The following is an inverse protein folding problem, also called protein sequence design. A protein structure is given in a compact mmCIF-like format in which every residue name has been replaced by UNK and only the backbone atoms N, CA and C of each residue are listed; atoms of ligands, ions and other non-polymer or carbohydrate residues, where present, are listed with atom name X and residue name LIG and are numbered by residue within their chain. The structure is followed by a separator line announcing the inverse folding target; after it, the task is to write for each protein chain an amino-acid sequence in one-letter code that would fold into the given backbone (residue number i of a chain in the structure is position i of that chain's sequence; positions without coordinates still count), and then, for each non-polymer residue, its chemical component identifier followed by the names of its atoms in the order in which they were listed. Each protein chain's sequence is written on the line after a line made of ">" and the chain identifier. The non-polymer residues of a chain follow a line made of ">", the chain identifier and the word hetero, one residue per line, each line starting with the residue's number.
data_IF_668860051695
#
_entry.id   IF_668860051695
#
_cell.length_a   1.000
_cell.length_b   1.000
_cell.length_c   1.000
_cell.angle_alpha   90.00
_cell.angle_beta   90.00
_cell.angle_gamma   90.00
#
_symmetry.space_group_name_H-M   'P 1'
#
loop_
_entity.id
_entity.type
_entity.pdbx_description
1 polymer ?
#
# COMPACT_ATOMS: atom_id res chain seq x y z
N UNK A 1 -23.83 -16.84 -23.54
CA UNK A 1 -23.35 -15.73 -22.01
C UNK A 1 -21.86 -15.99 -22.09
N UNK A 2 -21.65 -14.85 -22.18
CA UNK A 2 -19.99 -14.64 -22.06
C UNK A 2 -19.12 -14.42 -20.38
N UNK A 3 -18.75 -15.25 -20.66
CA UNK A 3 -18.14 -15.29 -18.79
C UNK A 3 -16.40 -14.32 -18.63
N UNK A 4 -16.90 -13.71 -18.07
CA UNK A 4 -16.06 -12.78 -17.83
C UNK A 4 -14.92 -13.66 -17.30
N UNK A 5 -12.82 -13.05 -17.99
CA UNK A 5 -11.96 -13.96 -17.57
C UNK A 5 -11.42 -12.76 -16.81
N UNK A 6 -10.89 -13.29 -15.91
CA UNK A 6 -9.99 -12.64 -14.62
C UNK A 6 -8.48 -11.60 -15.36
N UNK A 7 -8.06 -12.30 -16.39
CA UNK A 7 -6.63 -12.23 -17.49
C UNK A 7 -7.34 -10.71 -18.20
N UNK A 8 -8.47 -10.11 -18.55
CA UNK A 8 -8.49 -9.44 -19.13
C UNK A 8 -9.00 -8.05 -18.12
N UNK A 9 -8.85 -8.75 -16.74
CA UNK A 9 -9.76 -7.23 -15.81
C UNK A 9 -8.23 -6.28 -16.42
N UNK A 10 -8.64 -5.31 -15.86
CA UNK A 10 -7.81 -4.04 -15.47
C UNK A 10 -8.40 -3.40 -14.38
N UNK A 11 -7.41 -2.58 -13.34
CA UNK A 11 -7.28 -1.69 -12.60
C UNK A 11 -6.83 -0.31 -12.89
N UNK A 12 -7.78 0.72 -12.49
CA UNK A 12 -7.10 2.10 -12.29
C UNK A 12 -7.01 2.66 -11.44
N UNK A 13 -6.65 3.08 -10.96
CA UNK A 13 -6.70 4.19 -10.02
C UNK A 13 -6.69 5.40 -10.25
N UNK A 14 -7.51 6.21 -9.88
CA UNK A 14 -8.00 7.73 -9.88
C UNK A 14 -8.01 8.99 -9.10
N UNK A 15 -7.28 9.53 -9.43
CA UNK A 15 -7.45 10.91 -8.14
C UNK A 15 -8.90 11.71 -9.02
N UNK A 16 -9.48 12.23 -10.14
CA UNK A 16 -10.23 12.50 -11.12
C UNK A 16 -11.64 12.16 -10.12
N UNK A 17 -11.75 12.67 -8.95
CA UNK A 17 -12.79 12.62 -8.03
C UNK A 17 -13.58 14.19 -7.86
N UNK A 18 -14.67 13.94 -7.75
CA UNK A 18 -15.75 15.12 -7.24
C UNK A 18 -15.10 15.81 -5.84
N UNK A 19 -15.87 16.76 -5.17
CA UNK A 19 -15.60 17.15 -3.89
C UNK A 19 -15.95 16.22 -2.71
N UNK A 20 -17.20 15.29 -3.02
CA UNK A 20 -17.54 13.84 -2.19
C UNK A 20 -16.80 12.97 -2.74
N UNK A 21 -15.28 12.58 -2.68
CA UNK A 21 -14.57 11.59 -3.66
C UNK A 21 -15.34 10.74 -4.70
N UNK A 22 -16.39 11.07 -5.28
CA UNK A 22 -16.84 10.34 -6.39
C UNK A 22 -16.12 10.37 -7.46
N UNK A 23 -16.14 9.30 -8.39
CA UNK A 23 -15.20 9.12 -9.47
C UNK A 23 -15.96 9.96 -10.54
N UNK A 24 -15.46 10.99 -11.67
CA UNK A 24 -15.85 11.80 -12.05
C UNK A 24 -17.05 10.85 -13.38
N UNK A 25 -17.13 10.13 -13.13
CA UNK A 25 -17.79 8.68 -14.63
C UNK A 25 -19.21 8.64 -14.41
N UNK A 26 -19.89 7.85 -15.88
CA UNK A 26 -20.95 7.73 -15.27
C UNK A 26 -22.25 8.70 -14.85
N UNK A 27 -22.99 8.88 -13.99
CA UNK A 27 -23.90 9.74 -13.43
C UNK A 27 -22.85 11.24 -13.14
N UNK A 28 -21.73 11.09 -12.77
CA UNK A 28 -21.04 12.14 -11.98
C UNK A 28 -20.10 12.86 -13.15
N UNK A 29 -19.94 12.08 -14.17
CA UNK A 29 -19.27 12.50 -15.47
C UNK A 29 -18.86 14.34 -15.66
N UNK A 30 -17.78 14.65 -15.52
CA UNK A 30 -17.18 15.85 -15.66
C UNK A 30 -16.49 16.11 -16.88
N UNK A 31 -16.95 16.18 -18.16
CA UNK A 31 -16.27 16.87 -19.06
C UNK A 31 -15.16 18.20 -19.59
N UNK A 32 -15.82 18.61 -18.43
CA UNK A 32 -14.17 19.93 -18.96
C UNK A 32 -12.85 19.34 -17.54
N UNK A 33 -13.53 17.78 -16.88
CA UNK A 33 -12.15 17.21 -16.15
C UNK A 33 -12.05 15.90 -16.58
N UNK A 34 -11.54 15.76 -17.65
CA UNK A 34 -11.38 14.51 -18.64
C UNK A 34 -10.19 13.75 -17.62
N UNK A 35 -10.64 12.77 -17.56
CA UNK A 35 -9.13 11.74 -17.44
C UNK A 35 -7.99 11.24 -18.23
N UNK A 36 -7.03 11.58 -17.41
CA UNK A 36 -6.15 11.73 -17.93
C UNK A 36 -4.70 11.28 -17.35
N UNK A 37 -3.51 10.69 -17.52
CA UNK A 37 -2.28 10.63 -17.54
C UNK A 37 -1.80 11.24 -16.49
N UNK A 38 -2.10 12.39 -16.28
CA UNK A 38 -1.86 12.97 -14.56
C UNK A 38 -2.74 12.36 -13.37
N UNK A 39 -3.84 12.16 -13.62
CA UNK A 39 -4.54 11.66 -12.66
C UNK A 39 -5.85 10.46 -12.91
N UNK A 40 -5.28 9.29 -13.77
CA UNK A 40 -5.46 8.29 -13.57
C UNK A 40 -4.52 7.06 -14.50
N UNK A 41 -4.31 6.17 -13.48
CA UNK A 41 -2.92 5.15 -13.55
C UNK A 41 -3.41 4.07 -13.98
N UNK A 42 -3.12 2.97 -14.91
CA UNK A 42 -3.26 1.85 -14.63
C UNK A 42 -2.60 1.12 -13.50
N UNK A 43 -3.15 -0.06 -11.92
CA UNK A 43 -2.71 -0.21 -11.58
C UNK A 43 -2.46 -1.90 -12.14
N UNK A 44 -1.42 -2.10 -12.27
CA UNK A 44 -0.75 -4.19 -12.05
C UNK A 44 -1.56 -4.66 -10.74
N UNK A 45 -2.74 -5.72 -11.23
CA UNK A 45 -3.06 -6.12 -9.65
C UNK A 45 -2.65 -8.17 -9.93
N UNK A 46 -2.21 -8.63 -9.08
CA UNK A 46 -2.44 -9.66 -8.60
C UNK A 46 -4.01 -10.74 -9.07
N UNK A 47 -3.90 -11.66 -9.22
CA UNK A 47 -5.19 -12.48 -9.29
C UNK A 47 -5.33 -12.36 -7.42
N UNK A 48 -6.86 -12.12 -7.39
CA UNK A 48 -7.56 -12.56 -5.83
C UNK A 48 -7.68 -10.83 -5.45
N UNK A 49 -8.32 -10.24 -6.59
CA UNK A 49 -8.96 -8.59 -6.08
C UNK A 49 -10.08 -8.95 -5.89
N UNK A 50 -10.37 -8.35 -4.75
CA UNK A 50 -11.84 -8.50 -4.28
C UNK A 50 -12.53 -7.43 -3.74
N UNK A 51 -13.37 -6.78 -4.29
CA UNK A 51 -14.50 -5.50 -3.55
C UNK A 51 -15.60 -5.87 -2.66
N UNK A 52 -16.60 -5.54 -1.91
CA UNK A 52 -17.99 -6.02 -1.45
C UNK A 52 -18.27 -4.84 -1.18
N UNK A 53 -19.73 -4.54 -0.90
CA UNK A 53 -20.79 -3.52 0.00
C UNK A 53 -21.64 -4.33 0.47
N UNK A 54 -21.74 -4.19 1.90
CA UNK A 54 -23.14 -4.83 2.46
C UNK A 54 -23.94 -3.84 2.96
N UNK A 55 -25.48 -4.62 2.99
CA UNK A 55 -26.48 -3.76 3.53
C UNK A 55 -26.97 -4.05 4.86
N UNK A 56 -27.35 -2.86 5.61
CA UNK A 56 -27.78 -2.81 7.02
C UNK A 56 -29.44 -3.13 6.99
N UNK A 57 -29.55 -4.28 7.22
CA UNK A 57 -31.44 -5.19 7.20
C UNK A 57 -32.04 -4.96 8.43
N UNK A 58 -32.81 -4.58 8.88
CA UNK A 58 -33.21 -4.65 10.28
C UNK A 58 -34.88 -5.51 9.48
N UNK A 59 -35.06 -6.42 10.87
CA UNK A 59 -36.21 -6.88 10.35
C UNK A 59 -37.12 -7.56 11.33
N UNK A 60 -38.28 -7.07 11.00
CA UNK A 60 -39.46 -6.59 11.66
C UNK A 60 -39.94 -8.29 11.61
N UNK A 61 -40.93 -8.57 13.11
CA UNK A 61 -41.09 -9.97 13.22
C UNK A 61 -42.77 -9.65 13.50
N UNK A 62 -43.92 -9.89 13.22
CA UNK A 62 -44.99 -9.40 13.82
C UNK A 62 -45.95 -10.69 14.43
N UNK A 63 -46.02 -10.72 15.97
CA UNK A 63 -47.01 -11.46 16.40
C UNK A 63 -48.74 -11.37 15.94
N UNK A 64 -48.74 -12.28 15.34
CA UNK A 64 -50.14 -11.99 14.72
C UNK A 64 -50.67 -13.53 15.26
N UNK A 65 -52.08 -12.76 16.18
CA UNK A 65 -52.88 -13.94 16.46
C UNK A 65 -54.36 -13.91 15.38
N UNK A 66 -54.16 -14.92 15.26
CA UNK A 66 -56.17 -14.96 13.68
C UNK A 66 -55.52 -16.65 13.23
N UNK A 67 -56.61 -17.04 12.34
CA UNK A 67 -57.11 -17.90 11.70
C UNK A 67 -55.54 -18.76 10.98
N UNK A 68 -54.73 -17.59 9.92
CA UNK A 68 -53.64 -18.03 9.35
C UNK A 68 -52.40 -16.89 9.86
N UNK A 69 -51.87 -17.11 10.76
CA UNK A 69 -50.43 -16.15 10.80
C UNK A 69 -49.87 -16.05 10.00
N UNK A 70 -49.21 -14.87 9.61
CA UNK A 70 -47.78 -14.69 8.65
C UNK A 70 -47.09 -14.93 9.70
N UNK A 71 -45.76 -16.29 8.81
CA UNK A 71 -44.54 -16.63 9.19
C UNK A 71 -43.26 -15.84 9.19
N UNK A 72 -43.64 -15.26 8.00
CA UNK A 72 -42.35 -14.38 7.26
C UNK A 72 -41.81 -13.40 8.01
N UNK A 73 -40.84 -13.12 7.63
CA UNK A 73 -40.11 -12.11 8.19
C UNK A 73 -40.21 -10.72 7.43
N UNK A 74 -40.01 -9.60 7.67
CA UNK A 74 -39.77 -8.60 6.41
C UNK A 74 -38.38 -7.83 6.76
N UNK A 75 -38.00 -7.81 5.58
CA UNK A 75 -36.49 -7.01 5.52
C UNK A 75 -36.78 -5.75 4.91
N UNK A 76 -36.03 -4.76 5.75
CA UNK A 76 -36.28 -3.11 5.71
C UNK A 76 -34.43 -2.87 5.65
N UNK A 77 -33.63 -2.59 4.10
CA UNK A 77 -32.61 -2.01 3.85
C UNK A 77 -32.59 -0.21 4.44
N UNK A 78 -31.74 -0.50 5.69
CA UNK A 78 -31.57 0.79 6.37
C UNK A 78 -30.63 1.76 6.25
N UNK A 79 -29.58 1.19 5.93
CA UNK A 79 -28.17 1.70 5.37
C UNK A 79 -26.93 0.61 4.66
N UNK A 80 -26.43 1.43 3.56
CA UNK A 80 -25.12 0.74 3.38
C UNK A 80 -24.05 0.72 4.28
N UNK A 81 -23.73 -0.07 4.46
CA UNK A 81 -21.97 -0.40 4.65
C UNK A 81 -21.05 -0.04 3.85
N UNK A 82 -19.90 0.64 4.58
CA UNK A 82 -18.77 0.70 3.79
C UNK A 82 -18.02 -0.20 3.09
N UNK A 83 -17.97 0.25 1.55
CA UNK A 83 -17.31 -0.56 0.64
C UNK A 83 -15.87 -1.05 1.28
N UNK A 84 -15.69 -2.42 1.16
CA UNK A 84 -14.67 -2.89 1.39
C UNK A 84 -13.52 -3.72 0.28
N UNK A 85 -12.68 -3.25 -0.12
CA UNK A 85 -11.58 -3.30 -1.24
C UNK A 85 -10.36 -4.03 -1.16
N UNK A 86 -9.45 -5.65 -1.43
CA UNK A 86 -8.38 -5.72 -1.47
C UNK A 86 -7.85 -6.47 -2.60
N UNK A 87 -6.66 -6.02 -2.79
CA UNK A 87 -5.97 -6.29 -3.89
C UNK A 87 -4.48 -6.51 -3.57
N UNK A 88 -3.50 -6.82 -4.57
CA UNK A 88 -1.69 -7.42 -4.26
C UNK A 88 -1.12 -6.75 -5.60
N UNK A 89 0.44 -6.48 -5.13
CA UNK A 89 0.81 -5.64 -6.29
C UNK A 89 1.96 -6.30 -6.10
N UNK A 90 3.42 -6.80 -7.11
CA UNK A 90 4.54 -6.60 -6.97
C UNK A 90 5.05 -5.37 -6.63
N UNK A 91 6.30 -5.74 -5.85
CA UNK A 91 7.61 -4.54 -5.37
C UNK A 91 8.49 -4.36 -7.03
N UNK A 92 7.84 -3.27 -7.82
CA UNK A 92 8.75 -3.58 -8.75
C UNK A 92 9.41 -1.96 -8.94
N UNK A 93 10.36 -1.72 -8.51
CA UNK A 93 11.78 -0.29 -9.11
C UNK A 93 11.79 -0.62 -10.49
N UNK A 94 11.90 0.60 -11.00
CA UNK A 94 12.17 0.89 -11.87
C UNK A 94 12.93 2.24 -12.06
N UNK A 95 14.13 2.31 -13.21
CA UNK A 95 14.22 3.94 -13.73
C UNK A 95 13.54 4.47 -14.73
N UNK A 96 12.95 5.63 -14.56
CA UNK A 96 12.52 6.23 -15.72
C UNK A 96 13.31 7.07 -15.99
N UNK A 97 13.40 7.36 -17.96
CA UNK A 97 14.15 7.75 -18.55
C UNK A 97 13.50 9.95 -18.50
N UNK A 98 12.82 9.20 -17.78
CA UNK A 98 11.93 11.36 -18.10
C UNK A 98 11.35 11.79 -18.68
N UNK A 99 11.62 13.04 -19.53
CA UNK A 99 10.95 13.21 -20.92
C UNK A 99 12.17 12.95 -21.96
N UNK A 100 13.22 12.74 -22.21
CA UNK A 100 14.23 12.34 -23.32
C UNK A 100 13.53 10.89 -23.61
N UNK A 101 13.17 10.16 -23.00
CA UNK A 101 12.98 8.71 -23.17
C UNK A 101 13.98 7.83 -23.65
N UNK A 102 15.78 8.65 -22.86
CA UNK A 102 16.45 7.42 -23.12
C UNK A 102 17.22 7.51 -21.51
N UNK A 103 17.50 6.01 -21.30
CA UNK A 103 18.17 5.86 -20.22
C UNK A 103 19.90 6.45 -19.83
N UNK A 104 20.00 7.19 -18.75
CA UNK A 104 21.34 7.67 -18.65
C UNK A 104 22.13 8.50 -19.85
N UNK A 105 21.22 9.46 -20.74
CA UNK A 105 21.54 10.51 -21.64
C UNK A 105 21.21 12.25 -20.82
N UNK A 106 20.21 12.18 -19.57
CA UNK A 106 19.29 13.08 -19.78
C UNK A 106 19.93 13.43 -17.75
N UNK A 107 19.37 14.21 -17.50
CA UNK A 107 19.98 15.20 -16.09
C UNK A 107 18.27 14.74 -15.15
N UNK A 108 16.80 14.13 -16.01
CA UNK A 108 15.64 13.75 -15.36
C UNK A 108 15.35 12.47 -15.51
N UNK A 109 16.27 11.67 -15.61
CA UNK A 109 16.26 10.27 -14.73
C UNK A 109 15.90 9.99 -13.24
N UNK A 110 15.14 9.12 -13.25
CA UNK A 110 14.48 8.70 -12.01
C UNK A 110 13.90 7.57 -11.33
N UNK A 111 14.40 7.53 -10.72
CA UNK A 111 14.38 6.12 -9.60
C UNK A 111 12.56 5.88 -9.18
N UNK A 112 11.95 5.14 -9.58
CA UNK A 112 10.62 5.13 -9.08
C UNK A 112 10.10 3.55 -8.84
N UNK A 113 8.46 3.34 -8.50
CA UNK A 113 8.21 2.25 -8.61
C UNK A 113 6.77 2.41 -9.05
N UNK A 114 6.05 0.86 -9.36
CA UNK A 114 4.88 0.47 -9.93
C UNK A 114 3.89 1.29 -8.57
N UNK A 115 4.29 1.54 -7.48
CA UNK A 115 2.88 1.55 -6.65
C UNK A 115 3.18 2.80 -5.98
N UNK A 116 3.87 4.12 -6.29
CA UNK A 116 4.43 5.57 -6.02
C UNK A 116 2.69 5.73 -5.88
N UNK A 117 1.47 5.79 -6.39
CA UNK A 117 0.48 6.10 -6.59
C UNK A 117 -0.13 5.40 -5.09
N UNK A 118 -0.34 4.53 -4.91
CA UNK A 118 -1.25 3.75 -3.73
C UNK A 118 -0.09 4.07 -2.63
N UNK A 119 1.10 3.72 -2.78
CA UNK A 119 2.17 4.85 -1.29
C UNK A 119 1.62 6.24 -1.02
N UNK A 120 1.56 7.18 -2.14
CA UNK A 120 1.36 8.65 -1.86
C UNK A 120 -0.25 8.56 -1.37
N UNK A 121 -1.08 7.73 -1.99
CA UNK A 121 -2.80 7.28 -1.49
C UNK A 121 -2.62 7.14 0.14
N UNK A 122 -1.80 6.31 0.50
CA UNK A 122 -1.54 5.63 1.82
C UNK A 122 -0.86 6.38 3.19
N UNK A 123 -0.16 7.34 2.51
CA UNK A 123 1.01 8.01 3.52
C UNK A 123 0.52 9.81 3.38
N UNK A 124 -0.03 10.34 2.11
CA UNK A 124 0.17 11.27 1.76
C UNK A 124 -1.20 12.00 1.50
N UNK A 125 -1.34 13.37 1.60
CA UNK A 125 -3.05 13.86 1.04
C UNK A 125 -2.67 14.60 -0.46
N UNK A 126 -1.22 14.82 -1.21
CA UNK A 126 -0.99 15.57 -2.03
C UNK A 126 -0.33 14.59 -3.61
N UNK A 127 -0.05 15.42 -4.47
CA UNK A 127 0.31 14.62 -5.75
C UNK A 127 1.96 14.68 -5.43
N UNK A 128 2.45 13.19 -6.43
CA UNK A 128 4.12 13.34 -6.18
C UNK A 128 4.62 14.37 -6.24
N UNK A 129 5.67 14.18 -5.63
CA UNK A 129 6.80 15.60 -6.00
C UNK A 129 6.16 16.61 -5.24
N UNK A 130 4.98 16.74 -4.87
CA UNK A 130 4.57 18.48 -4.38
C UNK A 130 5.23 18.07 -2.43
N UNK A 131 5.40 19.19 -2.10
CA UNK A 131 5.13 19.34 -0.94
C UNK A 131 4.35 18.51 0.35
N UNK A 132 4.58 17.79 1.20
CA UNK A 132 3.60 16.87 1.62
C UNK A 132 3.23 15.39 1.10
N UNK A 133 3.84 15.29 0.32
CA UNK A 133 3.62 13.94 -0.90
C UNK A 133 4.43 12.62 0.46
N UNK A 134 4.13 11.67 0.47
CA UNK A 134 4.51 10.63 1.08
C UNK A 134 5.33 9.78 0.15
N UNK A 135 4.94 9.73 -1.30
CA UNK A 135 6.25 9.73 -2.17
C UNK A 135 6.96 10.49 -2.98
N UNK A 136 8.25 10.28 -2.77
CA UNK A 136 9.60 10.88 -3.75
C UNK A 136 10.40 10.08 -4.42
N UNK A 137 10.43 10.75 -5.70
CA UNK A 137 11.42 10.15 -6.68
C UNK A 137 12.71 10.06 -6.10
N UNK A 138 13.34 9.00 -6.47
CA UNK A 138 14.69 9.21 -6.39
C UNK A 138 15.79 9.72 -7.85
N UNK A 139 16.81 10.04 -7.52
CA UNK A 139 17.35 10.69 -8.29
C UNK A 139 18.53 9.36 -9.71
N UNK A 140 18.74 9.53 -10.65
CA UNK A 140 18.89 8.93 -11.72
C UNK A 140 19.81 9.48 -12.70
N UNK A 141 21.14 9.46 -12.49
CA UNK A 141 22.12 10.07 -13.47
C UNK A 141 23.41 8.95 -13.99
N UNK A 142 23.97 9.39 -14.58
CA UNK A 142 25.53 8.75 -14.89
C UNK A 142 26.69 8.47 -13.57
N UNK A 143 26.17 9.90 -12.85
CA UNK A 143 27.37 10.34 -11.58
C UNK A 143 26.48 9.97 -10.44
N UNK A 144 25.33 9.44 -10.42
CA UNK A 144 24.64 9.43 -8.48
C UNK A 144 23.26 8.87 -8.97
N UNK A 145 22.90 7.98 -8.28
CA UNK A 145 21.66 7.19 -8.00
C UNK A 145 20.76 7.42 -6.65
N UNK A 146 19.77 7.92 -6.12
CA UNK A 146 19.16 7.87 -5.33
C UNK A 146 18.31 6.87 -5.72
N UNK A 147 17.73 6.53 -4.05
CA UNK A 147 16.35 6.03 -4.32
C UNK A 147 15.17 6.74 -4.30
N UNK A 148 13.91 6.02 -5.15
CA UNK A 148 12.61 6.52 -4.79
C UNK A 148 12.56 6.43 -3.32
N UNK A 149 11.66 7.05 -2.53
CA UNK A 149 11.31 6.90 -0.96
C UNK A 149 9.91 7.29 -0.67
N UNK A 150 9.42 6.09 -0.74
CA UNK A 150 7.92 6.38 0.70
C UNK A 150 8.65 6.76 2.20
N UNK A 151 8.10 8.00 2.60
CA UNK A 151 8.34 8.16 4.13
C UNK A 151 6.76 8.52 4.59
N UNK A 152 6.97 8.27 5.99
CA UNK A 152 5.54 8.49 6.55
C UNK A 152 5.96 8.95 7.92
N UNK A 153 5.91 10.05 8.47
CA UNK A 153 6.83 10.92 9.65
C UNK A 153 4.69 11.03 10.32
N UNK A 154 5.77 10.95 11.75
CA UNK A 154 4.63 11.89 12.59
C UNK A 154 3.78 12.75 12.67
N UNK A 155 4.19 13.98 12.06
CA UNK A 155 3.54 15.11 11.62
C UNK A 155 2.62 14.92 10.82
N UNK A 156 2.53 13.80 9.54
CA UNK A 156 1.70 13.34 8.85
C UNK A 156 0.35 13.86 9.36
N UNK A 157 -0.82 14.75 9.01
CA UNK A 157 -2.14 14.24 9.23
C UNK A 157 -2.79 13.61 8.74
N UNK A 158 -4.26 13.41 9.58
CA UNK A 158 -5.15 12.57 9.71
C UNK A 158 -6.09 12.22 8.23
N UNK A 159 -5.47 13.01 7.42
CA UNK A 159 -6.24 13.38 6.06
C UNK A 159 -5.42 12.50 4.35
N UNK A 160 -5.85 11.44 4.17
CA UNK A 160 -5.20 10.42 3.55
C UNK A 160 -5.74 11.57 2.37
N UNK A 161 -5.18 10.76 0.88
CA UNK A 161 -5.98 10.85 -0.37
C UNK A 161 -7.08 10.34 -0.37
N UNK A 162 -7.85 11.01 -0.57
CA UNK A 162 -9.22 10.53 -1.01
C UNK A 162 -9.08 10.14 -2.38
N UNK A 163 -8.84 8.72 -3.14
CA UNK A 163 -9.32 8.34 -4.47
C UNK A 163 -10.26 7.74 -5.29
N UNK A 164 -10.40 7.06 -6.05
CA UNK A 164 -11.44 6.20 -6.93
C UNK A 164 -10.83 4.94 -7.48
N UNK A 165 -11.26 3.71 -7.69
CA UNK A 165 -11.23 2.95 -8.30
C UNK A 165 -11.75 2.73 -9.37
N UNK A 166 -11.13 2.36 -10.43
CA UNK A 166 -11.95 1.84 -11.81
C UNK A 166 -11.61 0.37 -12.27
N UNK A 167 -12.67 -0.36 -12.04
CA UNK A 167 -12.29 -2.07 -12.14
C UNK A 167 -13.11 -2.78 -13.31
N UNK A 168 -12.58 -2.87 -14.46
CA UNK A 168 -13.06 -3.31 -15.96
C UNK A 168 -12.93 -4.70 -15.72
N UNK A 169 -14.03 -5.73 -16.29
CA UNK A 169 -13.69 -6.97 -16.40
C UNK A 169 -14.38 -6.94 -17.78
N UNK A 170 -13.78 -7.37 -18.86
CA UNK A 170 -14.04 -7.44 -20.07
C UNK A 170 -15.81 -6.57 -20.52
N UNK A 171 -16.86 -6.98 -20.41
CA UNK A 171 -18.01 -6.06 -20.53
C UNK A 171 -18.09 -5.53 -20.11
N UNK A 172 -18.12 -5.04 -18.35
CA UNK A 172 -18.57 -4.75 -17.31
C UNK A 172 -17.24 -3.57 -16.82
N UNK A 173 -18.43 -2.48 -16.01
CA UNK A 173 -17.17 -1.77 -15.06
C UNK A 173 -17.75 -1.11 -14.17
N UNK A 174 -16.67 -1.27 -13.15
CA UNK A 174 -17.21 -0.74 -12.13
C UNK A 174 -16.36 0.26 -11.51
N UNK A 175 -17.01 1.50 -10.57
CA UNK A 175 -16.25 2.16 -10.07
C UNK A 175 -16.34 2.13 -8.65
N UNK A 176 -15.65 2.34 -7.64
CA UNK A 176 -15.46 2.30 -6.54
C UNK A 176 -15.17 4.09 -6.29
N UNK A 177 -16.16 4.28 -4.85
CA UNK A 177 -15.81 5.58 -4.92
C UNK A 177 -15.19 6.13 -3.81
N UNK A 178 -14.94 7.11 -3.60
CA UNK A 178 -14.33 8.14 -1.90
C UNK A 178 -13.29 6.95 -1.23
N UNK A 179 -12.27 5.78 -1.98
CA UNK A 179 -11.74 5.20 -1.59
C UNK A 179 -10.22 6.06 -0.57
N UNK A 180 -10.05 5.20 0.30
CA UNK A 180 -8.86 5.31 0.78
C UNK A 180 -8.44 3.94 1.45
N UNK A 181 -7.05 3.76 1.39
CA UNK A 181 -6.20 2.93 2.02
C UNK A 181 -5.67 2.52 3.45
N UNK A 182 -6.39 1.49 3.86
CA UNK A 182 -6.02 1.17 5.50
C UNK A 182 -5.00 0.27 5.68
N UNK A 183 -4.65 -0.82 4.68
CA UNK A 183 -3.76 -0.88 5.30
C UNK A 183 -2.78 -1.11 4.29
N UNK A 184 -1.75 -1.94 4.23
CA UNK A 184 -0.28 -2.16 3.27
C UNK A 184 0.67 -3.32 4.36
N UNK A 185 0.67 -4.58 3.74
CA UNK A 185 1.13 -5.64 4.28
C UNK A 185 1.64 -6.44 3.60
N UNK A 186 3.32 -6.31 3.66
CA UNK A 186 4.39 -6.86 2.85
C UNK A 186 4.71 -7.96 3.42
N UNK A 187 4.12 -9.14 2.80
CA UNK A 187 5.07 -10.35 2.86
C UNK A 187 6.46 -11.47 2.44
N UNK A 188 7.05 -11.79 3.22
CA UNK A 188 8.34 -12.90 3.24
C UNK A 188 8.62 -14.07 3.29
N UNK A 189 8.02 -14.51 2.19
CA UNK A 189 7.98 -16.05 1.78
C UNK A 189 9.35 -16.08 1.17
N UNK A 190 10.46 -16.74 1.84
CA UNK A 190 11.91 -17.54 0.85
C UNK A 190 11.37 -17.58 -0.35
N UNK A 191 10.58 -18.57 -1.17
CA UNK A 191 10.48 -18.59 -2.36
C UNK A 191 9.93 -17.73 -3.69
N UNK A 192 9.33 -16.82 -2.69
CA UNK A 192 8.10 -15.90 -3.20
C UNK A 192 9.02 -14.40 -3.78
N UNK A 193 8.15 -14.33 -4.88
CA UNK A 193 8.23 -12.24 -5.48
C UNK A 193 8.33 -11.83 -4.45
N UNK A 194 8.88 -10.67 -3.94
CA UNK A 194 8.11 -9.53 -3.54
C UNK A 194 6.71 -9.29 -3.61
N UNK A 195 5.99 -8.77 -3.01
CA UNK A 195 4.16 -8.96 -2.98
C UNK A 195 3.69 -8.05 -1.88
N UNK A 196 3.43 -6.67 -2.17
CA UNK A 196 2.28 -5.76 -0.99
C UNK A 196 0.93 -6.54 -1.38
N UNK A 197 0.08 -6.77 0.06
CA UNK A 197 -1.21 -6.42 -0.42
C UNK A 197 -2.18 -5.26 0.64
N UNK A 198 -2.56 -4.21 -0.17
CA UNK A 198 -3.29 -3.55 -0.15
C UNK A 198 -4.57 -3.73 0.38
N UNK A 199 -5.23 -3.43 1.35
CA UNK A 199 -6.58 -3.32 1.73
C UNK A 199 -7.06 -1.86 1.90
N UNK A 200 -8.26 -1.82 1.45
CA UNK A 200 -8.81 -0.10 1.67
C UNK A 200 -10.53 0.01 1.84
N UNK A 201 -10.86 1.15 2.17
CA UNK A 201 -12.24 1.21 2.35
C UNK A 201 -13.04 2.50 1.40
N UNK A 202 -13.95 2.56 0.89
CA UNK A 202 -14.66 3.17 0.28
C UNK A 202 -16.07 3.89 0.46
N UNK A 203 -16.84 4.29 -0.54
CA UNK A 203 -18.09 4.85 0.35
C UNK A 203 -19.15 4.34 -0.80
N UNK A 204 -18.99 4.08 -1.87
CA UNK A 204 -20.12 3.11 -2.60
C UNK A 204 -19.50 2.82 -4.20
N UNK A 205 -20.14 1.86 -4.55
CA UNK A 205 -19.97 0.75 -5.42
C UNK A 205 -20.77 1.09 -6.86
N UNK A 206 -20.33 1.71 -7.69
CA UNK A 206 -21.29 1.57 -9.32
C UNK A 206 -20.53 1.40 -10.24
N UNK A 207 -22.22 0.76 -10.85
CA UNK A 207 -21.79 -0.14 -12.36
C UNK A 207 -21.59 0.96 -13.01
N UNK A 208 -20.55 1.43 -13.87
CA UNK A 208 -20.29 1.95 -15.34
C UNK A 208 -20.52 1.26 -16.52
N UNK A 209 -21.72 2.49 -17.52
CA UNK A 209 -22.10 1.94 -18.79
C UNK A 209 -20.99 1.65 -19.57
N UNK A 210 -20.51 0.58 -20.17
CA UNK A 210 -19.36 0.48 -21.16
C UNK A 210 -20.38 0.45 -22.50
N UNK A 211 -19.68 1.52 -23.31
CA UNK A 211 -19.94 1.98 -24.57
C UNK A 211 -19.21 1.31 -25.23
N UNK A 212 -19.41 0.18 -26.56
CA UNK A 212 -18.41 -0.32 -26.82
C UNK A 212 -17.67 0.70 -28.16
N UNK A 213 -16.78 1.13 -28.70
CA UNK A 213 -16.28 1.43 -30.01
C UNK A 213 -15.93 3.24 -29.30
N UNK A 214 -16.94 3.95 -28.58
CA UNK A 214 -16.50 4.94 -28.47
C UNK A 214 -14.98 5.52 -27.60
N UNK A 215 -14.09 5.94 -27.93
CA UNK A 215 -12.80 6.18 -27.22
C UNK A 215 -13.15 7.52 -26.45
N UNK A 216 -14.27 8.40 -26.44
CA UNK A 216 -14.83 9.90 -26.14
C UNK A 216 -15.57 9.84 -24.73
N UNK A 217 -15.98 8.59 -24.41
CA UNK A 217 -16.52 8.81 -22.71
C UNK A 217 -15.59 8.80 -21.52
N UNK A 218 -15.70 9.67 -20.70
CA UNK A 218 -15.66 9.97 -19.43
C UNK A 218 -15.77 8.83 -18.74
N UNK A 219 -17.35 8.05 -19.39
CA UNK A 219 -17.47 6.89 -18.74
C UNK A 219 -16.89 5.75 -18.11
N UNK A 220 -16.04 5.49 -19.34
CA UNK A 220 -15.03 4.06 -19.29
C UNK A 220 -13.79 4.50 -20.35
N UNK A 221 -12.66 4.95 -19.90
CA UNK A 221 -11.63 6.09 -20.47
C UNK A 221 -11.13 5.15 -21.59
N UNK A 222 -11.89 3.96 -22.22
CA UNK A 222 -10.93 2.66 -23.26
C UNK A 222 -11.56 2.07 -23.95
N UNK A 223 -11.14 2.28 -25.39
CA UNK A 223 -11.06 1.73 -26.44
C UNK A 223 -10.25 1.49 -26.80
N UNK A 224 -9.38 0.26 -26.85
CA UNK A 224 -8.27 0.21 -27.34
C UNK A 224 -6.70 0.20 -25.96
N UNK A 225 -7.73 0.07 -24.71
CA UNK A 225 -6.29 -0.09 -23.60
C UNK A 225 -5.09 1.10 -23.15
N UNK A 226 -5.76 2.31 -23.74
CA UNK A 226 -4.69 3.56 -23.35
C UNK A 226 -6.01 4.67 -22.29
N UNK A 227 -5.16 4.58 -21.70
CA UNK A 227 -5.66 5.64 -20.24
C UNK A 227 -5.68 6.93 -20.77
N UNK A 228 -4.82 7.32 -22.01
CA UNK A 228 -4.73 8.64 -22.73
C UNK A 228 -4.93 8.26 -24.35
N UNK A 229 -5.59 9.57 -25.09
CA UNK A 229 -5.49 9.36 -26.31
C UNK A 229 -4.29 10.08 -27.18
N UNK A 230 -3.90 10.69 -26.38
CA UNK A 230 -2.28 11.59 -26.55
C UNK A 230 -0.85 9.76 -26.45
N UNK A 231 -0.68 9.93 -27.16
CA UNK A 231 -0.06 8.92 -28.11
C UNK A 231 1.68 9.45 -27.34
N UNK A 232 2.66 9.33 -26.42
CA UNK A 232 3.80 9.63 -25.74
C UNK A 232 3.93 10.30 -24.28
N UNK A 233 3.20 9.26 -23.74
CA UNK A 233 3.81 8.91 -22.10
C UNK A 233 3.58 7.50 -21.81
N UNK A 234 4.67 6.79 -22.52
CA UNK A 234 4.08 5.45 -21.60
C UNK A 234 4.50 5.29 -20.31
N UNK A 235 5.52 6.14 -19.41
CA UNK A 235 5.33 6.10 -17.87
C UNK A 235 4.40 5.75 -17.39
N UNK A 236 3.30 6.49 -17.68
CA UNK A 236 1.90 5.91 -16.73
C UNK A 236 1.05 5.00 -17.23
N UNK A 237 1.23 4.69 -18.43
CA UNK A 237 0.63 3.59 -18.56
C UNK A 237 0.84 2.41 -18.70
N UNK A 238 -0.23 1.97 -18.10
CA UNK A 238 -0.06 0.05 -18.03
C UNK A 238 1.52 0.07 -17.79
N UNK A 239 1.91 0.32 -16.12
CA UNK A 239 2.86 0.03 -15.62
C UNK A 239 3.24 -1.47 -15.90
N UNK A 240 2.39 -1.86 -15.74
CA UNK A 240 2.14 -3.76 -15.97
C UNK A 240 3.30 -4.03 -17.38
N UNK A 241 3.56 -2.91 -18.32
CA UNK A 241 3.94 -3.36 -19.52
C UNK A 241 5.56 -2.59 -19.43
N UNK A 242 6.17 -2.13 -18.24
CA UNK A 242 6.99 -1.63 -18.26
C UNK A 242 8.07 -2.62 -18.59
N UNK A 243 8.88 -3.48 -19.09
CA UNK A 243 9.64 -4.28 -19.28
C UNK A 243 10.77 -3.72 -18.39
N UNK A 244 11.37 -2.37 -18.14
CA UNK A 244 12.47 -2.00 -17.09
C UNK A 244 12.21 -2.36 -15.92
N UNK A 245 10.73 -2.47 -15.59
CA UNK A 245 10.44 -2.84 -13.89
C UNK A 245 10.78 -4.06 -13.39
N UNK A 246 11.63 -4.49 -12.21
CA UNK A 246 12.61 -5.78 -12.50
C UNK A 246 11.33 -6.00 -11.01
N UNK A 247 11.12 -7.66 -11.21
CA UNK A 247 10.66 -8.67 -9.94
C UNK A 247 11.84 -8.60 -9.07
N UNK A 248 11.95 -8.44 -7.97
CA UNK A 248 12.53 -9.09 -6.30
C UNK A 248 12.12 -9.66 -5.98
N UNK A 249 12.83 -10.81 -5.76
CA UNK A 249 13.26 -12.17 -5.45
C UNK A 249 13.21 -12.29 -3.64
N UNK A 250 12.11 -12.55 -2.64
CA UNK A 250 12.62 -12.63 -1.38
C UNK A 250 14.05 -13.56 -1.00
N UNK A 251 14.54 -14.21 -1.68
CA UNK A 251 15.83 -14.98 -1.37
C UNK A 251 16.87 -14.45 -0.89
N UNK A 252 17.39 -13.20 -1.41
CA UNK A 252 18.31 -12.55 -0.29
C UNK A 252 17.33 -11.54 0.57
N UNK A 253 16.88 -12.00 0.82
CA UNK A 253 16.16 -10.76 2.35
C UNK A 253 16.96 -11.12 3.30
N UNK A 254 17.58 -9.58 3.99
CA UNK A 254 18.12 -9.69 5.19
C UNK A 254 17.67 -8.88 6.26
N UNK A 255 17.76 -9.26 7.50
CA UNK A 255 17.18 -8.13 8.60
C UNK A 255 18.35 -8.16 9.29
N UNK A 256 18.44 -6.30 9.40
CA UNK A 256 19.44 -5.10 9.81
C UNK A 256 18.79 -5.65 11.27
N UNK A 257 19.75 -4.92 12.37
CA UNK A 257 18.90 -4.46 13.29
C UNK A 257 20.30 -3.61 13.96
N UNK A 258 19.82 -3.04 14.91
CA UNK A 258 20.93 -1.71 15.54
C UNK A 258 20.08 -1.41 16.63
N UNK A 259 21.30 -1.70 17.74
CA UNK A 259 20.43 -1.01 19.19
C UNK A 259 20.59 0.64 19.79
N UNK A 260 21.56 0.91 19.02
CA UNK A 260 21.81 2.60 19.06
C UNK A 260 21.06 3.31 18.17
N UNK A 261 19.77 3.94 18.51
CA UNK A 261 18.77 4.69 17.51
C UNK A 261 19.65 6.13 17.36
N UNK A 262 20.26 6.39 18.26
CA UNK A 262 21.10 7.80 18.28
C UNK A 262 22.18 7.92 17.58
N UNK A 263 22.92 6.69 16.98
CA UNK A 263 24.23 6.57 16.23
C UNK A 263 23.85 7.03 14.79
N UNK A 264 24.19 7.82 14.34
CA UNK A 264 25.13 7.85 12.68
C UNK A 264 25.68 6.43 12.24
N UNK A 265 25.26 5.62 12.70
CA UNK A 265 25.60 3.87 12.26
C UNK A 265 25.38 3.68 10.85
N UNK A 266 26.03 3.80 10.15
CA UNK A 266 25.84 2.90 8.74
C UNK A 266 25.59 1.18 8.54
N UNK A 267 26.66 0.63 9.49
CA UNK A 267 26.46 -0.91 9.78
C UNK A 267 25.44 -0.95 11.17
N UNK A 268 24.84 -2.30 10.76
CA UNK A 268 24.02 -3.17 11.71
C UNK A 268 24.90 -3.86 12.87
N UNK A 269 24.77 -3.67 13.97
CA UNK A 269 25.11 -4.58 14.95
C UNK A 269 24.49 -6.11 14.97
N UNK A 270 23.61 -6.06 14.27
CA UNK A 270 22.98 -7.69 14.21
C UNK A 270 22.27 -7.72 12.38
N UNK A 271 23.18 -9.08 11.81
CA UNK A 271 22.59 -9.12 10.67
C UNK A 271 21.87 -10.38 10.49
N UNK A 272 21.12 -10.37 10.65
CA UNK A 272 20.06 -11.80 10.25
C UNK A 272 19.50 -11.90 9.43
N UNK A 273 19.83 -13.33 8.42
CA UNK A 273 18.79 -14.39 7.45
C UNK A 273 17.68 -14.66 8.01
N UNK A 274 16.64 -14.17 7.44
CA UNK A 274 15.31 -14.40 7.96
C UNK A 274 14.44 -15.84 6.64
N UNK A 275 13.99 -16.63 7.35
CA UNK A 275 13.08 -17.34 6.66
C UNK A 275 11.74 -17.56 6.02
N UNK A 276 11.07 -16.13 6.70
CA UNK A 276 9.79 -15.78 6.07
C UNK A 276 9.58 -14.88 7.16
N UNK A 277 7.86 -14.16 6.99
CA UNK A 277 7.35 -13.08 8.12
C UNK A 277 6.88 -11.94 7.47
N UNK A 278 6.21 -10.93 8.05
CA UNK A 278 5.25 -10.08 7.26
C UNK A 278 5.38 -9.14 8.15
N UNK A 279 5.26 -7.63 7.43
CA UNK A 279 5.34 -6.65 7.93
C UNK A 279 4.02 -5.64 7.70
N UNK A 280 3.56 -4.83 8.36
CA UNK A 280 1.97 -4.46 8.08
C UNK A 280 1.68 -3.32 8.69
N UNK A 281 1.39 -2.31 7.96
CA UNK A 281 1.20 -0.83 8.26
C UNK A 281 -0.14 -0.45 8.08
N UNK A 282 -0.57 -0.02 9.37
CA UNK A 282 -2.42 0.47 9.14
C UNK A 282 -2.99 1.81 9.66
N UNK A 283 -3.59 2.26 9.16
CA UNK A 283 -4.16 3.77 8.88
C UNK A 283 -5.29 3.51 10.02
N UNK A 284 -5.93 2.46 10.17
CA UNK A 284 -6.55 1.98 11.28
C UNK A 284 -7.90 3.47 10.78
N UNK A 285 -8.92 2.95 9.58
CA UNK A 285 -9.82 3.99 8.46
C UNK A 285 -11.35 3.43 9.45
N UNK A 286 -11.84 4.36 9.63
CA UNK A 286 -13.47 4.45 10.01
C UNK A 286 -13.78 5.27 9.10
N UNK A 287 -14.85 4.49 8.44
CA UNK A 287 -15.96 5.63 7.31
C UNK A 287 -16.92 5.78 8.24
N UNK A 288 -17.75 7.00 8.01
CA UNK A 288 -18.92 7.85 8.81
C UNK A 288 -20.01 7.53 8.07
N UNK A 289 -21.17 6.64 8.85
CA UNK A 289 -22.37 6.51 7.96
C UNK A 289 -23.27 7.17 8.50
N UNK A 290 -24.03 8.51 8.45
CA UNK A 290 -24.72 9.09 8.96
C UNK A 290 -25.96 8.53 9.60
N UNK A 291 -26.50 8.65 10.27
CA UNK A 291 -28.19 8.37 10.37
C UNK A 291 -29.40 9.43 10.20
N UNK A 292 -29.59 9.16 9.16
CA UNK A 292 -30.44 10.09 8.91
C UNK A 292 -32.42 9.54 8.29
N UNK A 293 -33.24 10.39 9.03
CA UNK A 293 -34.54 9.75 8.91
C UNK A 293 -34.47 10.39 7.07
N UNK A 294 -35.74 9.27 6.72
CA UNK A 294 -36.16 9.66 4.92
C UNK A 294 -35.68 9.36 4.02
N UNK A 295 -33.93 8.72 4.53
CA UNK A 295 -33.23 8.31 3.04
C UNK A 295 -32.82 6.62 3.77
N UNK A 296 -32.27 5.90 2.39
CA UNK A 296 -31.44 5.02 2.75
C UNK A 296 -29.66 5.35 3.22
N UNK A 297 -29.20 5.39 4.09
CA UNK A 297 -28.06 6.29 4.87
C UNK A 297 -26.70 5.45 3.96
N UNK A 298 -26.03 6.48 3.86
CA UNK A 298 -24.55 6.02 2.85
C UNK A 298 -23.89 6.60 3.73
N UNK A 299 -22.18 5.93 3.81
CA UNK A 299 -21.16 6.35 4.01
C UNK A 299 -20.47 7.75 3.00
N UNK A 300 -20.41 8.76 4.21
CA UNK A 300 -19.86 9.68 3.16
C UNK A 300 -18.40 10.35 3.68
N UNK A 301 -17.58 10.23 4.55
CA UNK A 301 -16.24 10.39 4.67
C UNK A 301 -15.76 9.22 5.82
N UNK A 302 -14.30 9.60 5.73
CA UNK A 302 -13.45 8.87 6.67
C UNK A 302 -13.02 9.64 7.44
N UNK A 303 -12.44 9.02 9.02
CA UNK A 303 -11.26 9.31 9.90
C UNK A 303 -10.37 8.03 9.84
N UNK A 304 -9.12 8.87 10.25
CA UNK A 304 -7.96 7.87 10.61
C UNK A 304 -7.82 7.62 12.39
N UNK A 305 -7.23 6.60 12.51
CA UNK A 305 -7.05 6.10 14.01
C UNK A 305 -5.99 6.38 14.13
N UNK A 306 -5.02 5.68 15.13
CA UNK A 306 -3.21 5.84 15.36
C UNK A 306 -3.22 4.96 14.49
N UNK A 307 -2.12 5.09 13.83
CA UNK A 307 -1.02 4.57 12.62
C UNK A 307 -0.70 3.96 13.89
N UNK A 308 -0.27 2.20 13.06
CA UNK A 308 0.41 1.30 13.66
C UNK A 308 1.53 0.27 12.58
N UNK A 309 2.58 0.69 12.94
CA UNK A 309 3.44 -0.88 11.97
C UNK A 309 3.75 -1.81 12.87
N UNK A 310 3.68 -2.74 12.54
CA UNK A 310 3.72 -4.54 13.04
C UNK A 310 4.04 -5.11 12.53
N UNK A 311 4.95 -6.13 12.62
CA UNK A 311 5.50 -7.17 11.89
C UNK A 311 6.25 -8.13 12.74
N UNK A 312 5.83 -9.48 12.13
CA UNK A 312 6.86 -10.65 12.28
C UNK A 312 7.83 -11.40 12.08
N UNK A 313 8.75 -11.75 12.31
CA UNK A 313 9.86 -12.26 11.11
C UNK A 313 10.59 -13.36 11.96
N UNK A 314 10.81 -14.73 10.91
CA UNK A 314 11.08 -15.64 11.39
C UNK A 314 12.78 -16.12 10.92
N UNK A 315 13.27 -16.49 11.63
CA UNK A 315 14.59 -16.75 11.30
C UNK A 315 15.35 -18.01 12.63
N UNK A 316 16.45 -18.80 11.83
CA UNK A 316 16.83 -20.27 12.50
C UNK A 316 17.54 -19.36 13.71
N UNK A 317 18.07 -20.05 14.48
CA UNK A 317 18.70 -19.20 16.07
C UNK A 317 20.08 -19.98 15.20
N UNK A 318 20.92 -18.62 15.65
CA UNK A 318 22.69 -19.14 15.00
C UNK A 318 23.14 -18.69 15.80
N UNK A 319 24.54 -19.10 16.38
CA UNK A 319 25.05 -18.48 17.27
C UNK A 319 26.41 -17.70 16.87
N UNK A 320 26.67 -16.57 17.44
CA UNK A 320 27.38 -15.71 17.17
C UNK A 320 27.03 -14.13 17.93
N UNK A 321 28.05 -13.34 18.36
CA UNK A 321 27.80 -12.18 18.59
C UNK A 321 26.61 -11.09 17.58
N UNK A 322 26.98 -11.13 16.56
CA UNK A 322 26.05 -10.01 14.95
C UNK A 322 24.73 -11.54 14.72
N UNK A 323 24.91 -12.42 15.40
CA UNK A 323 23.53 -13.25 14.80
C UNK A 323 22.42 -13.42 15.93
N UNK A 324 21.26 -14.14 15.75
CA UNK A 324 19.89 -14.65 16.34
C UNK A 324 20.16 -14.50 17.48
N UNK A 325 21.19 -15.23 18.13
CA UNK A 325 21.95 -15.66 19.31
C UNK A 325 22.61 -14.51 20.06
N UNK A 326 23.14 -13.62 19.90
CA UNK A 326 23.23 -12.06 20.13
C UNK A 326 22.37 -11.44 20.02
N UNK A 327 21.23 -11.42 18.96
CA UNK A 327 20.10 -10.32 19.17
C UNK A 327 19.33 -11.01 20.42
N UNK A 328 19.19 -12.09 20.67
CA UNK A 328 18.33 -12.76 21.36
C UNK A 328 18.96 -12.04 23.05
N UNK A 329 20.23 -12.48 23.20
CA UNK A 329 21.08 -12.39 24.55
C UNK A 329 20.61 -10.12 24.56
N UNK A 330 20.97 -9.72 22.95
CA UNK A 330 21.18 -8.06 23.86
C UNK A 330 19.23 -7.67 23.94
N UNK A 331 18.65 -8.44 23.51
CA UNK A 331 16.81 -8.69 24.05
C UNK A 331 16.41 -8.34 25.33
N UNK A 332 17.13 -9.85 26.04
CA UNK A 332 17.11 -10.55 27.18
C UNK A 332 17.71 -9.30 28.30
N UNK A 333 18.84 -8.63 27.73
CA UNK A 333 19.66 -8.10 28.65
C UNK A 333 19.05 -6.71 28.41
N UNK A 334 18.54 -6.16 27.58
CA UNK A 334 17.77 -4.92 27.53
C UNK A 334 16.48 -5.04 28.14
N UNK A 335 15.79 -5.50 27.64
CA UNK A 335 14.64 -5.71 28.72
C UNK A 335 14.87 -6.10 30.53
N UNK A 336 15.92 -6.67 30.95
CA UNK A 336 16.08 -6.52 32.30
C UNK A 336 16.23 -4.67 32.59
N UNK A 337 16.72 -3.89 31.74
CA UNK A 337 17.29 -2.57 32.26
C UNK A 337 16.71 -1.67 32.16
N UNK A 338 15.99 -1.65 30.76
CA UNK A 338 15.77 -0.48 29.95
C UNK A 338 13.60 -0.25 29.87
N UNK A 339 13.74 0.18 30.18
CA UNK A 339 11.55 0.76 30.03
C UNK A 339 11.32 0.51 28.76
N UNK A 340 12.02 1.59 28.23
CA UNK A 340 11.49 1.58 26.63
C UNK A 340 13.01 0.94 25.31
N UNK A 341 13.14 -0.09 25.20
CA UNK A 341 13.95 -0.57 24.49
C UNK A 341 13.76 -0.28 23.19
N UNK A 342 14.69 0.16 22.52
CA UNK A 342 14.18 0.69 21.06
C UNK A 342 15.42 0.52 19.98
N UNK A 343 14.91 -0.08 18.48
CA UNK A 343 15.71 -0.45 18.04
C UNK A 343 15.84 -0.16 16.51
N UNK A 344 16.43 0.38 16.15
CA UNK A 344 16.37 0.49 14.66
C UNK A 344 16.44 -1.03 13.71
N UNK A 345 15.32 -1.06 12.77
CA UNK A 345 15.44 -2.27 12.12
C UNK A 345 15.47 -1.71 10.09
N UNK A 346 16.22 -2.35 9.56
CA UNK A 346 16.18 -2.29 8.26
C UNK A 346 15.96 -3.29 7.22
N UNK A 347 14.93 -3.74 6.84
CA UNK A 347 14.54 -4.89 6.19
C UNK A 347 15.11 -4.90 4.65
N UNK A 348 16.15 -5.60 3.67
CA UNK A 348 16.47 -5.21 2.56
C UNK A 348 16.46 -6.57 1.64
N UNK A 349 14.78 -6.13 1.01
CA UNK A 349 14.79 -7.76 0.12
C UNK A 349 15.45 -7.49 -1.39
N UNK A 350 15.85 -8.50 -2.11
CA UNK A 350 16.10 -8.27 -3.48
C UNK A 350 17.85 -8.91 -3.22
N UNK A 351 18.48 -8.34 -2.14
CA UNK A 351 19.73 -8.13 -2.00
C UNK A 351 20.41 -7.04 -1.62
N UNK A 352 21.48 -6.20 -1.28
CA UNK A 352 22.30 -4.96 -0.71
C UNK A 352 23.07 -4.66 -1.82
N UNK A 353 22.82 -4.70 -3.25
CA UNK A 353 23.09 -4.14 -4.14
C UNK A 353 22.53 -4.27 -5.50
N UNK A 354 22.44 -3.43 -6.34
CA UNK A 354 21.30 -3.30 -7.57
C UNK A 354 19.98 -3.01 -7.17
N UNK A 355 19.24 -3.76 -7.95
CA UNK A 355 17.73 -3.23 -7.51
C UNK A 355 17.08 -4.03 -6.72
N UNK A 356 16.71 -3.20 -5.57
CA UNK A 356 16.34 -3.58 -4.26
C UNK A 356 15.60 -3.12 -3.36
N UNK A 357 14.70 -3.36 -2.40
CA UNK A 357 13.82 -2.62 -1.60
C UNK A 357 14.08 -2.80 -0.12
N UNK A 358 14.15 -1.58 0.00
CA UNK A 358 14.10 -1.09 1.71
C UNK A 358 13.22 -1.03 2.36
N UNK A 359 13.26 -1.74 3.95
CA UNK A 359 11.96 -1.35 4.54
C UNK A 359 12.49 -1.04 5.82
N UNK A 360 12.74 0.63 6.76
CA UNK A 360 12.90 1.01 7.65
C UNK A 360 12.71 1.49 8.35
N UNK A 361 12.51 0.93 9.75
CA UNK A 361 11.68 1.40 11.05
C UNK A 361 13.17 1.96 11.83
N UNK A 362 12.92 3.41 11.83
CA UNK A 362 14.14 4.10 12.51
C UNK A 362 13.72 4.03 14.23
N UNK A 363 12.73 3.47 14.76
CA UNK A 363 12.45 2.97 16.07
C UNK A 363 11.14 1.55 16.40
N UNK A 364 12.09 0.59 16.93
CA UNK A 364 10.81 -0.19 17.21
C UNK A 364 11.03 -0.90 18.17
N UNK A 365 9.92 -1.12 19.03
CA UNK A 365 10.44 -2.01 20.23
C UNK A 365 10.06 -3.72 19.52
N UNK A 366 11.38 -4.54 19.96
CA UNK A 366 11.09 -5.67 19.89
C UNK A 366 10.81 -6.56 21.10
N UNK A 367 9.94 -7.57 20.70
CA UNK A 367 9.86 -8.06 21.30
C UNK A 367 10.71 -9.08 21.80
N UNK A 368 10.92 -9.86 23.35
CA UNK A 368 11.94 -11.04 23.60
C UNK A 368 10.86 -12.47 22.64
N UNK A 369 11.64 -13.07 21.45
CA UNK A 369 11.67 -13.94 21.01
C UNK A 369 11.17 -14.91 21.41
N UNK A 370 10.32 -16.01 21.13
CA UNK A 370 10.14 -17.38 21.21
C UNK A 370 10.92 -18.06 20.37
N UNK A 371 11.42 -19.26 20.91
CA UNK A 371 12.12 -19.90 20.47
C UNK A 371 11.21 -21.47 20.24
N UNK A 372 11.62 -21.82 19.04
CA UNK A 372 10.71 -22.95 18.71
C UNK A 372 11.68 -24.36 18.66
N UNK A 373 11.92 -25.14 19.91
CA UNK A 373 12.84 -26.37 20.21
C UNK A 373 12.28 -27.58 18.98
N UNK A 374 12.28 -27.21 17.96
CA UNK A 374 12.10 -28.24 16.68
C UNK A 374 13.30 -29.33 16.30
N UNK A 375 13.71 -29.70 15.22
CA UNK A 375 15.00 -30.14 14.98
C UNK A 375 15.63 -29.29 14.28
N UNK A 376 14.87 -28.36 13.80
CA UNK A 376 16.00 -26.70 13.61
C UNK A 376 15.00 -26.00 14.22
N UNK A 377 16.57 -25.26 15.28
CA UNK A 377 15.92 -24.05 15.97
C UNK A 377 15.67 -22.93 15.62
N UNK A 378 14.44 -22.39 15.62
CA UNK A 378 13.85 -21.38 14.86
C UNK A 378 13.43 -20.13 15.92
N UNK A 379 13.40 -18.97 16.18
CA UNK A 379 12.96 -18.07 16.87
C UNK A 379 11.88 -16.34 15.74
N UNK A 380 10.67 -16.68 15.91
CA UNK A 380 9.90 -15.32 16.03
C UNK A 380 10.14 -14.53 16.69
N UNK A 381 10.53 -13.39 15.94
CA UNK A 381 10.75 -12.00 16.35
C UNK A 381 9.21 -11.31 16.15
N UNK A 382 9.12 -10.46 16.95
CA UNK A 382 7.68 -9.83 16.50
C UNK A 382 8.17 -8.09 16.99
N UNK A 383 7.59 -7.26 16.27
CA UNK A 383 7.81 -6.14 16.88
C UNK A 383 6.97 -4.94 16.40
N UNK A 384 6.98 -3.80 17.15
CA UNK A 384 6.18 -2.90 16.76
C UNK A 384 6.71 -1.50 16.33
N UNK A 385 6.86 -0.48 15.33
CA UNK A 385 7.02 0.51 14.85
C UNK A 385 6.62 1.86 15.78
N UNK A 386 7.58 2.34 16.55
CA UNK A 386 7.53 3.59 16.94
C UNK A 386 7.76 4.77 16.10
N UNK A 387 6.77 6.22 16.73
CA UNK A 387 7.25 7.27 16.08
C UNK A 387 8.61 7.74 17.01
N UNK A 388 9.38 8.07 16.63
CA UNK A 388 10.55 8.55 16.91
C UNK A 388 10.44 10.32 17.60
N UNK A 389 10.24 10.84 18.27
CA UNK A 389 10.07 12.31 18.38
C UNK A 389 11.51 12.76 18.53
N UNK A 390 12.56 11.92 18.32
CA UNK A 390 14.25 12.72 18.84
C UNK A 390 14.64 13.56 17.72
N UNK A 391 15.73 14.16 18.20
CA UNK A 391 16.70 15.58 17.34
C UNK A 391 16.94 15.16 16.25
N UNK A 392 16.91 16.18 15.30
CA UNK A 392 16.89 16.34 14.15
C UNK A 392 18.69 15.56 13.81
N UNK A 393 18.53 14.82 13.15
CA UNK A 393 20.15 14.32 12.09
C UNK A 393 20.22 13.31 12.67
N UNK A 394 20.13 12.40 13.13
CA UNK A 394 20.44 11.17 13.55
C UNK A 394 19.79 9.85 12.72
N UNK A 395 20.65 9.44 11.71
CA UNK A 395 20.11 8.69 10.98
C UNK A 395 20.54 7.10 10.83
N UNK A 396 19.42 6.65 11.22
CA UNK A 396 20.65 4.52 11.33
C UNK A 396 19.98 4.33 10.23
N UNK A 397 21.12 3.79 8.93
CA UNK A 397 20.61 2.73 7.94
C UNK A 397 20.32 3.87 7.27
N UNK A 398 20.95 5.65 7.17
CA UNK A 398 20.07 6.52 6.45
C UNK A 398 18.96 6.78 6.39
N UNK A 399 18.02 6.28 7.31
CA UNK A 399 16.68 6.72 7.51
C UNK A 399 16.33 8.11 8.76
N UNK A 400 15.33 8.52 8.24
CA UNK A 400 14.91 10.23 8.73
C UNK A 400 14.35 9.60 10.21
N UNK A 401 15.02 9.82 11.44
CA UNK A 401 14.32 9.06 12.42
C UNK A 401 12.65 9.74 12.91
N UNK A 402 12.55 11.14 12.21
CA UNK A 402 11.27 11.85 12.50
C UNK A 402 10.32 10.59 11.58
N UNK A 403 10.46 9.29 10.67
CA UNK A 403 9.71 9.17 10.00
C UNK A 403 9.36 7.62 11.12
N UNK A 404 7.77 7.41 11.14
CA UNK A 404 7.75 6.22 11.58
C UNK A 404 8.05 4.82 10.74
N UNK A 405 8.16 5.02 9.26
CA UNK A 405 8.62 4.26 8.10
C UNK A 405 8.69 4.38 7.12
N UNK A 406 10.00 3.84 6.91
CA UNK A 406 10.77 4.89 5.34
C UNK A 406 10.77 2.83 4.72
N UNK A 407 10.16 3.09 3.19
CA UNK A 407 10.27 2.55 2.41
C UNK A 407 11.52 2.67 1.16
N UNK A 408 12.18 2.40 0.93
CA UNK A 408 13.26 2.86 -0.34
C UNK A 408 13.70 1.76 -1.23
N UNK A 409 13.35 2.28 -2.42
CA UNK A 409 13.24 1.55 -4.02
C UNK A 409 14.45 1.80 -4.90
N UNK A 410 15.33 0.65 -5.13
CA UNK A 410 16.48 1.18 -5.54
C UNK A 410 16.50 -0.04 -7.04
N UNK A 411 16.83 1.19 -7.83
CA UNK A 411 17.05 0.44 -9.32
C UNK A 411 18.17 1.19 -9.96
N UNK A 412 18.78 -0.15 -10.67
CA UNK A 412 20.26 0.19 -11.71
C UNK A 412 19.05 0.27 -12.81
N UNK A 413 20.10 1.59 -13.83
CA UNK A 413 19.94 1.65 -15.25
C UNK A 413 20.60 0.09 -16.06
#
# INVERSE_FOLDING_TARGET
>A
MAVNLIRNSRVFFTTNVDSQGRVRAGLYKDDAQPFSISNTFEIQVLEGMTFSQNTTVDTVTLNEAGATPARGQRGFNTALEPLDFTFSTYLRPYVNPGTDTVLGTGTDDYVTCEERHLWNAFGGSIAIGSAGAAWTNGTASNTATAPGIFTVANSNKHQLQAFGLIVVFDDLAYALDNCALDTATIDFGIDAIAAIQWAGKGSLIRQLTLTAGVATNNEVLFTGGDVTTTPGNPADKALAKNTAAKFITNKLTVLQVNDAINSSATTSDYSVPITGGSITMSNNLTYLTPANLGVVNLPITYFTGTRSVTGTLTAYLRSGSAATGGLLKGLIDSAATEINPSYAINIQMGGVTGTHVDVGLPAAMLQIPTVNTEQVISTTLTFTGQGHSGATGSEVFNIDSSNEVTVKYYATA
#
